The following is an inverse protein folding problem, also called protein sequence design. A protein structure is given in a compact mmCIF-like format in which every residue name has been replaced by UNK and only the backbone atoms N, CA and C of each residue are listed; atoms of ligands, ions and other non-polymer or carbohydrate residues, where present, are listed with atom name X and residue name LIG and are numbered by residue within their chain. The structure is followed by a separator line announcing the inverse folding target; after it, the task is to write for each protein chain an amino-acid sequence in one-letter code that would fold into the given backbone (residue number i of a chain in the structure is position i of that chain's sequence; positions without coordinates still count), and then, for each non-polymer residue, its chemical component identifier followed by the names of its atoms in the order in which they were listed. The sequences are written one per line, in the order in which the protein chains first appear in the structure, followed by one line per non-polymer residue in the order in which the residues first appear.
data_IF_293281371925
#
_entry.id   IF_293281371925
#
_cell.length_a   1.000
_cell.length_b   1.000
_cell.length_c   1.000
_cell.angle_alpha   90.00
_cell.angle_beta   90.00
_cell.angle_gamma   90.00
#
_symmetry.space_group_name_H-M   'P 1'
#
loop_
_entity.id
_entity.type
_entity.pdbx_description
1 polymer ?
#
# COMPACT_ATOMS: atom_id res chain seq x y z
N UNK A 1 -60.93 -26.29 -25.13
CA UNK A 1 -60.19 -25.21 -25.30
C UNK A 1 -59.26 -24.30 -23.95
N UNK A 2 -58.04 -25.20 -24.02
CA UNK A 2 -57.43 -24.01 -23.71
C UNK A 2 -56.78 -23.58 -22.60
N UNK A 3 -55.96 -24.22 -21.55
CA UNK A 3 -54.30 -23.76 -21.45
C UNK A 3 -54.13 -21.99 -21.14
N UNK A 4 -53.55 -21.59 -19.72
CA UNK A 4 -52.32 -22.13 -18.88
C UNK A 4 -52.19 -21.29 -17.91
N UNK A 5 -52.26 -21.99 -16.61
CA UNK A 5 -51.43 -20.98 -16.00
C UNK A 5 -49.83 -21.33 -15.63
N UNK A 6 -48.85 -20.02 -16.57
CA UNK A 6 -47.37 -19.96 -16.40
C UNK A 6 -46.92 -20.81 -15.33
N UNK A 7 -46.64 -22.00 -14.99
CA UNK A 7 -45.89 -22.37 -14.27
C UNK A 7 -44.51 -21.91 -15.03
N UNK A 8 -43.67 -20.95 -14.42
CA UNK A 8 -42.41 -20.52 -14.75
C UNK A 8 -41.76 -21.81 -14.33
N UNK A 9 -41.38 -22.85 -15.13
CA UNK A 9 -39.93 -23.46 -14.72
C UNK A 9 -38.79 -23.11 -14.89
N UNK A 10 -38.50 -22.35 -13.89
CA UNK A 10 -36.77 -22.40 -13.84
C UNK A 10 -36.64 -23.55 -14.21
N UNK A 11 -36.25 -24.24 -14.73
CA UNK A 11 -34.92 -25.36 -15.82
C UNK A 11 -33.75 -24.91 -14.34
N UNK A 12 -34.01 -26.01 -13.22
CA UNK A 12 -32.95 -26.29 -12.94
C UNK A 12 -31.45 -26.71 -14.24
N UNK A 13 -30.86 -25.94 -14.78
CA UNK A 13 -30.06 -26.18 -15.51
C UNK A 13 -28.83 -25.97 -14.39
N UNK A 14 -28.79 -27.40 -14.25
CA UNK A 14 -27.59 -27.77 -13.10
C UNK A 14 -26.33 -27.25 -12.95
N UNK A 15 -26.19 -25.98 -12.32
CA UNK A 15 -24.56 -25.30 -12.17
C UNK A 15 -23.74 -26.48 -12.34
N UNK A 16 -22.62 -27.12 -13.14
CA UNK A 16 -21.75 -27.53 -13.17
C UNK A 16 -20.78 -27.79 -11.89
N UNK A 17 -20.75 -28.56 -10.92
CA UNK A 17 -20.17 -28.83 -9.98
C UNK A 17 -18.72 -28.64 -10.35
N UNK A 18 -17.57 -27.69 -9.80
CA UNK A 18 -16.55 -27.14 -10.20
C UNK A 18 -16.04 -27.68 -8.97
N UNK A 19 -14.63 -28.73 -9.24
CA UNK A 19 -13.56 -29.29 -8.31
C UNK A 19 -12.46 -27.94 -7.78
N UNK A 20 -12.05 -28.73 -6.54
CA UNK A 20 -11.02 -27.68 -6.21
C UNK A 20 -10.00 -26.69 -7.10
N UNK A 21 -9.35 -28.32 -7.54
CA UNK A 21 -8.48 -27.99 -8.83
C UNK A 21 -8.85 -26.59 -9.99
N UNK A 22 -10.17 -26.76 -10.50
CA UNK A 22 -10.81 -25.97 -11.42
C UNK A 22 -11.10 -24.75 -10.52
N UNK A 23 -11.24 -24.78 -9.47
CA UNK A 23 -11.69 -23.48 -8.86
C UNK A 23 -10.43 -22.44 -8.71
N UNK A 24 -9.28 -23.24 -8.41
CA UNK A 24 -8.06 -22.88 -7.88
C UNK A 24 -7.41 -21.93 -9.98
N UNK A 25 -7.41 -23.26 -10.33
CA UNK A 25 -7.37 -22.26 -11.84
C UNK A 25 -7.54 -21.27 -12.18
N UNK A 26 -9.26 -21.19 -12.23
CA UNK A 26 -10.15 -20.40 -12.09
C UNK A 26 -10.10 -18.78 -11.45
N UNK A 27 -9.55 -18.96 -9.99
CA UNK A 27 -9.19 -17.88 -9.63
C UNK A 27 -7.59 -17.05 -9.76
N UNK A 28 -6.78 -18.09 -10.37
CA UNK A 28 -5.51 -17.81 -10.11
C UNK A 28 -5.59 -16.76 -11.69
N UNK A 29 -6.07 -17.86 -12.63
CA UNK A 29 -6.30 -16.38 -14.00
C UNK A 29 -7.92 -15.19 -14.09
N UNK A 30 -8.05 -15.42 -12.74
CA UNK A 30 -9.05 -14.02 -12.48
C UNK A 30 -10.15 -14.31 -13.26
N UNK A 31 -10.20 -15.46 -13.25
CA UNK A 31 -11.66 -16.16 -14.13
C UNK A 31 -12.99 -16.62 -13.69
N UNK A 32 -12.71 -16.94 -11.85
CA UNK A 32 -13.71 -17.39 -11.08
C UNK A 32 -14.66 -16.73 -10.91
N UNK A 33 -15.81 -17.34 -11.04
CA UNK A 33 -17.31 -16.37 -10.39
C UNK A 33 -17.78 -16.97 -9.08
N UNK A 34 -17.73 -15.78 -8.00
CA UNK A 34 -18.37 -16.49 -6.74
C UNK A 34 -19.42 -16.96 -6.29
N UNK A 35 -20.25 -17.27 -7.57
CA UNK A 35 -21.78 -17.94 -7.44
C UNK A 35 -21.18 -18.88 -7.71
N UNK A 36 -20.00 -19.42 -7.93
CA UNK A 36 -19.73 -21.14 -8.83
C UNK A 36 -20.00 -22.12 -7.50
N UNK A 37 -20.20 -23.25 -7.65
CA UNK A 37 -20.29 -24.23 -6.43
C UNK A 37 -19.25 -25.44 -6.69
N UNK A 38 -18.55 -24.63 -5.56
CA UNK A 38 -17.24 -25.97 -5.98
C UNK A 38 -17.94 -26.80 -4.64
N UNK A 39 -17.56 -28.42 -5.16
CA UNK A 39 -17.33 -29.32 -4.38
C UNK A 39 -16.27 -29.44 -3.32
N UNK A 40 -15.84 -29.53 -2.05
CA UNK A 40 -15.13 -29.99 -1.22
C UNK A 40 -14.83 -31.09 -1.35
N UNK A 41 -13.77 -32.15 -1.06
CA UNK A 41 -13.84 -33.45 -0.58
C UNK A 41 -13.83 -33.22 1.13
N UNK A 42 -14.55 -34.31 1.75
CA UNK A 42 -14.55 -34.31 2.79
C UNK A 42 -13.63 -35.37 3.00
N UNK A 43 -12.12 -34.95 3.27
CA UNK A 43 -11.23 -35.61 3.65
C UNK A 43 -10.83 -35.37 5.66
N UNK A 44 -10.13 -36.77 6.06
CA UNK A 44 -9.37 -36.29 7.34
C UNK A 44 -7.97 -35.56 7.19
N UNK A 45 -7.98 -34.35 8.10
CA UNK A 45 -6.77 -33.74 8.41
C UNK A 45 -5.68 -34.73 7.90
N UNK A 46 -4.66 -34.61 7.32
CA UNK A 46 -3.23 -35.06 7.27
C UNK A 46 -2.39 -34.11 7.55
N UNK A 47 -1.56 -34.80 8.16
CA UNK A 47 -0.35 -33.35 8.50
C UNK A 47 0.83 -33.12 7.66
N UNK A 48 0.55 -33.35 6.22
CA UNK A 48 1.26 -32.91 5.40
C UNK A 48 0.57 -31.37 5.07
N UNK A 49 1.13 -31.08 4.13
CA UNK A 49 0.32 -29.15 3.55
C UNK A 49 -0.55 -29.79 1.98
N UNK A 50 -1.32 -29.63 2.21
CA UNK A 50 -2.41 -30.24 1.30
C UNK A 50 -2.85 -28.61 0.12
N UNK A 51 -3.11 -29.36 -1.02
CA UNK A 51 -4.36 -28.23 -1.33
C UNK A 51 -5.33 -28.28 -0.77
N UNK A 52 -5.87 -28.90 -0.56
CA UNK A 52 -7.75 -28.66 0.78
C UNK A 52 -7.22 -27.77 1.40
N UNK A 53 -5.78 -26.94 2.60
CA UNK A 53 -5.57 -25.74 3.03
C UNK A 53 -6.17 -24.97 2.21
N UNK A 54 -6.26 -24.48 0.92
CA UNK A 54 -6.92 -23.20 0.12
C UNK A 54 -8.75 -23.07 0.68
N UNK A 55 -9.28 -24.55 0.69
CA UNK A 55 -10.80 -24.57 1.10
C UNK A 55 -10.80 -23.27 1.86
N UNK A 56 -10.66 -22.56 2.91
CA UNK A 56 -11.02 -21.61 3.38
C UNK A 56 -10.66 -20.25 2.62
N UNK A 57 -9.52 -20.03 2.14
CA UNK A 57 -9.09 -18.87 1.07
C UNK A 57 -10.48 -19.27 0.09
N UNK A 58 -11.11 -20.14 -0.77
CA UNK A 58 -11.83 -20.01 -1.11
C UNK A 58 -13.51 -19.79 -1.19
N UNK A 59 -13.65 -20.23 -0.09
CA UNK A 59 -14.83 -19.82 0.49
C UNK A 59 -15.05 -18.62 1.10
N UNK A 60 -13.94 -17.55 0.95
CA UNK A 60 -13.81 -16.42 1.51
C UNK A 60 -13.72 -15.44 0.11
N UNK A 61 -13.53 -15.89 -1.02
CA UNK A 61 -13.47 -15.37 -2.04
C UNK A 61 -15.10 -15.78 -2.80
N UNK A 62 -15.74 -17.26 -2.43
CA UNK A 62 -17.24 -16.67 -2.82
C UNK A 62 -18.14 -16.19 -2.50
N UNK A 63 -17.51 -15.97 -0.58
CA UNK A 63 -18.90 -15.11 0.20
C UNK A 63 -18.06 -13.64 0.66
N UNK A 64 -17.14 -13.49 0.40
CA UNK A 64 -16.87 -11.97 0.47
C UNK A 64 -16.91 -11.97 1.74
N UNK A 65 -16.33 -12.60 3.02
CA UNK A 65 -16.69 -12.67 4.00
C UNK A 65 -15.35 -12.75 5.36
N UNK A 66 -14.89 -11.64 5.41
CA UNK A 66 -13.29 -11.47 6.11
C UNK A 66 -13.23 -12.94 7.62
N UNK A 67 -13.99 -13.69 7.83
CA UNK A 67 -13.94 -14.58 8.86
C UNK A 67 -13.12 -15.95 7.73
N UNK A 68 -13.40 -15.84 6.81
CA UNK A 68 -12.93 -17.23 6.16
C UNK A 68 -11.11 -16.97 5.22
N UNK A 69 -11.13 -15.30 5.36
CA UNK A 69 -9.43 -15.13 4.88
C UNK A 69 -8.98 -15.47 6.28
N UNK A 70 -9.88 -14.60 7.90
CA UNK A 70 -8.86 -14.41 8.98
C UNK A 70 -8.08 -16.23 8.91
N UNK A 71 -9.50 -17.07 8.60
CA UNK A 71 -9.32 -18.81 9.12
C UNK A 71 -8.26 -19.19 8.44
N UNK A 72 -8.32 -18.93 7.04
CA UNK A 72 -7.20 -19.81 6.26
C UNK A 72 -5.38 -18.82 6.57
N UNK A 73 -5.57 -17.37 6.42
CA UNK A 73 -4.40 -17.02 7.17
C UNK A 73 -3.99 -17.50 8.57
N UNK A 74 -4.43 -17.95 9.39
CA UNK A 74 -4.49 -18.57 10.61
C UNK A 74 -3.96 -20.11 10.65
N UNK A 75 -4.82 -20.66 10.12
CA UNK A 75 -4.24 -22.08 9.29
C UNK A 75 -2.78 -22.11 8.81
N UNK A 76 -2.38 -21.48 7.63
CA UNK A 76 -1.11 -21.46 7.09
C UNK A 76 -0.27 -20.61 7.94
N UNK A 77 -0.33 -19.75 8.86
CA UNK A 77 0.93 -19.69 9.81
C UNK A 77 1.37 -20.64 10.83
N UNK A 78 -0.10 -21.30 11.07
CA UNK A 78 0.22 -22.54 11.83
C UNK A 78 1.23 -23.51 11.31
N UNK A 79 0.49 -23.86 10.11
CA UNK A 79 1.30 -24.82 9.39
C UNK A 79 2.86 -24.05 9.59
N UNK A 80 3.15 -23.47 9.51
CA UNK A 80 4.61 -22.39 9.54
C UNK A 80 5.29 -22.43 7.55
N UNK A 81 4.06 -22.08 7.38
CA UNK A 81 4.45 -22.07 5.31
C UNK A 81 4.85 -21.06 5.03
N UNK A 82 4.64 -19.94 6.03
CA UNK A 82 4.64 -18.14 6.09
C UNK A 82 5.48 -17.21 6.71
N UNK A 83 6.45 -16.68 6.80
CA UNK A 83 6.79 -15.83 7.71
C UNK A 83 5.58 -14.72 7.70
N UNK A 84 5.59 -13.68 8.98
CA UNK A 84 4.99 -12.66 9.02
C UNK A 84 5.57 -11.48 7.70
N UNK A 85 4.43 -11.84 6.95
CA UNK A 85 4.50 -10.41 5.70
C UNK A 85 4.26 -9.10 6.85
N UNK A 86 4.58 -8.15 6.98
CA UNK A 86 4.32 -7.10 6.86
C UNK A 86 4.03 -6.28 5.86
N UNK A 87 2.84 -5.47 6.18
CA UNK A 87 2.77 -4.79 4.30
C UNK A 87 2.47 -3.29 4.68
N UNK A 88 3.31 -2.59 5.88
CA UNK A 88 3.38 -1.65 6.10
C UNK A 88 4.55 -0.55 5.09
N UNK A 89 5.64 -1.50 4.62
CA UNK A 89 6.66 -0.36 3.93
C UNK A 89 6.58 -0.42 2.10
N UNK A 90 7.27 -0.15 2.08
CA UNK A 90 7.06 0.43 0.29
C UNK A 90 8.36 -0.96 0.08
N UNK A 91 9.27 -0.82 0.40
CA UNK A 91 9.56 -2.11 0.35
C UNK A 91 8.86 -4.04 0.18
N UNK A 92 8.30 -3.68 1.56
CA UNK A 92 7.56 -5.22 1.79
C UNK A 92 6.42 -5.00 0.83
N UNK A 93 6.11 -3.87 0.01
CA UNK A 93 4.80 -4.04 -1.09
C UNK A 93 5.60 -4.67 -2.40
N UNK A 94 7.08 -4.01 -2.67
CA UNK A 94 7.87 -4.66 -3.69
C UNK A 94 8.34 -6.03 -3.50
N UNK A 95 8.62 -6.46 -2.49
CA UNK A 95 8.79 -8.31 -2.03
C UNK A 95 8.04 -8.63 -2.33
N UNK A 96 6.64 -8.42 -1.86
CA UNK A 96 5.04 -8.72 -2.21
C UNK A 96 4.50 -9.10 -3.85
N UNK A 97 4.87 -7.91 -4.18
CA UNK A 97 5.25 -7.74 -5.59
C UNK A 97 5.44 -8.88 -6.49
N UNK A 98 6.92 -8.67 -6.37
CA UNK A 98 7.48 -9.88 -6.73
C UNK A 98 7.10 -11.22 -6.78
N UNK A 99 7.03 -11.73 -5.67
CA UNK A 99 7.06 -12.78 -4.61
C UNK A 99 5.81 -13.68 -5.83
N UNK A 100 4.37 -12.59 -5.48
CA UNK A 100 3.30 -12.72 -6.53
C UNK A 100 3.32 -12.95 -8.16
N UNK A 101 4.53 -12.03 -8.55
CA UNK A 101 5.23 -12.22 -10.26
C UNK A 101 5.61 -13.55 -10.11
N UNK A 102 6.53 -13.59 -8.88
CA UNK A 102 7.41 -15.34 -9.49
C UNK A 102 6.37 -16.13 -9.30
N UNK A 103 5.39 -16.35 -8.87
CA UNK A 103 4.57 -17.51 -8.60
C UNK A 103 3.61 -17.86 -10.35
N UNK A 104 3.11 -16.61 -10.34
CA UNK A 104 2.42 -15.99 -11.90
C UNK A 104 3.05 -16.26 -12.87
N UNK A 105 3.96 -16.76 -12.93
CA UNK A 105 5.47 -17.08 -14.13
C UNK A 105 5.29 -18.97 -14.40
N UNK A 106 4.76 -19.53 -13.01
CA UNK A 106 5.37 -20.85 -13.37
C UNK A 106 4.14 -21.46 -13.83
N UNK A 107 4.19 -22.47 -14.62
CA UNK A 107 3.55 -23.49 -14.93
C UNK A 107 2.38 -24.04 -14.17
N UNK A 108 1.10 -24.51 -13.85
CA UNK A 108 0.12 -25.15 -12.82
C UNK A 108 0.88 -26.60 -12.84
N UNK A 109 0.94 -27.41 -11.78
CA UNK A 109 1.76 -28.28 -11.06
C UNK A 109 0.99 -28.91 -10.13
N UNK A 110 -0.48 -29.14 -9.90
CA UNK A 110 -1.11 -30.05 -8.64
C UNK A 110 -0.03 -30.90 -8.18
N UNK A 111 0.42 -31.90 -8.97
CA UNK A 111 1.12 -32.95 -8.49
C UNK A 111 2.65 -32.51 -7.92
N UNK A 112 3.19 -31.37 -8.03
CA UNK A 112 4.49 -31.28 -7.12
C UNK A 112 4.09 -30.57 -5.69
N UNK A 113 4.14 -31.05 -4.77
CA UNK A 113 4.28 -30.15 -3.30
C UNK A 113 5.13 -28.79 -3.34
N UNK A 114 6.11 -28.33 -4.39
CA UNK A 114 6.47 -27.10 -3.97
C UNK A 114 5.64 -25.96 -4.74
N UNK A 115 5.22 -26.71 -6.16
CA UNK A 115 4.04 -26.05 -6.25
C UNK A 115 3.06 -25.47 -5.63
N UNK A 116 2.50 -26.59 -4.86
CA UNK A 116 1.62 -26.22 -3.40
C UNK A 116 1.99 -25.83 -2.52
N UNK A 117 2.85 -25.90 -1.89
CA UNK A 117 3.64 -24.68 -1.04
C UNK A 117 3.61 -23.09 -1.28
N UNK A 118 4.20 -22.75 -2.70
CA UNK A 118 3.92 -21.50 -3.22
C UNK A 118 2.61 -21.04 -3.73
N UNK A 119 1.50 -22.14 -3.99
CA UNK A 119 0.30 -21.83 -4.39
C UNK A 119 -0.23 -20.84 -2.62
N UNK A 120 0.02 -21.67 -1.64
CA UNK A 120 -0.47 -21.43 -0.42
C UNK A 120 0.10 -20.44 0.18
N UNK A 121 1.35 -20.15 -0.22
CA UNK A 121 1.90 -18.97 0.19
C UNK A 121 1.29 -17.57 -0.56
N UNK A 122 1.06 -17.36 -2.08
CA UNK A 122 0.79 -17.01 -2.72
C UNK A 122 -0.86 -16.64 -2.28
N UNK A 123 -2.04 -17.45 -2.48
CA UNK A 123 -3.11 -17.12 -1.83
C UNK A 123 -2.85 -16.43 -0.21
N UNK A 124 -2.22 -16.89 0.54
CA UNK A 124 -2.16 -16.05 1.95
C UNK A 124 -1.38 -14.62 1.76
N UNK A 125 -1.01 -14.02 0.45
CA UNK A 125 -0.48 -12.40 0.35
C UNK A 125 -2.09 -12.26 -0.17
N UNK A 126 -2.63 -12.93 -1.06
CA UNK A 126 -4.10 -12.47 -1.32
C UNK A 126 -5.10 -12.10 -0.12
N UNK A 127 -4.90 -13.06 0.38
CA UNK A 127 -6.09 -13.24 1.89
C UNK A 127 -5.84 -11.89 2.45
N UNK A 128 -4.73 -11.69 2.99
CA UNK A 128 -4.08 -10.48 4.00
C UNK A 128 -4.35 -9.25 3.13
N UNK A 129 -4.82 -9.24 1.72
CA UNK A 129 -4.66 -8.05 0.94
C UNK A 129 -6.47 -7.85 1.05
N UNK A 130 -7.15 -9.04 0.77
CA UNK A 130 -8.56 -9.10 0.87
C UNK A 130 -9.26 -8.79 2.02
N UNK A 131 -8.43 -9.17 3.47
CA UNK A 131 -8.92 -8.60 4.56
C UNK A 131 -8.81 -7.28 4.56
N UNK A 132 -7.52 -6.68 4.32
CA UNK A 132 -7.88 -5.17 4.56
C UNK A 132 -8.38 -4.28 3.64
N UNK A 133 -9.03 -4.68 1.95
CA UNK A 133 -10.21 -4.20 1.09
C UNK A 133 -11.39 -4.12 1.82
N UNK A 134 -12.09 -5.54 2.64
CA UNK A 134 -13.06 -5.77 3.65
C UNK A 134 -13.09 -4.63 4.63
N UNK A 135 -12.20 -4.70 5.18
CA UNK A 135 -12.07 -3.92 6.20
C UNK A 135 -12.20 -2.16 5.86
N UNK A 136 -11.52 -1.84 5.29
CA UNK A 136 -11.77 -0.47 4.22
C UNK A 136 -13.07 -0.22 4.07
N UNK A 137 -13.93 -1.56 3.38
CA UNK A 137 -15.31 -1.45 3.13
C UNK A 137 -16.29 -1.11 3.99
N UNK A 138 -16.01 -2.01 5.04
CA UNK A 138 -17.03 -2.19 6.23
C UNK A 138 -16.69 -0.92 7.36
N UNK A 139 -15.35 0.40 7.03
CA UNK A 139 -15.51 1.42 7.85
C UNK A 139 -16.62 2.63 6.62
N UNK A 140 -15.88 2.22 5.57
CA UNK A 140 -16.63 2.96 4.77
C UNK A 140 -18.36 3.43 4.68
N UNK A 141 -18.76 1.88 4.93
CA UNK A 141 -20.07 1.74 4.97
C UNK A 141 -20.81 1.75 6.35
N UNK A 142 -19.95 1.87 7.45
CA UNK A 142 -20.42 2.55 8.55
C UNK A 142 -20.17 3.81 8.92
N UNK A 143 -19.23 4.62 8.27
CA UNK A 143 -19.40 5.75 7.88
C UNK A 143 -20.44 6.57 7.35
N UNK A 144 -20.47 5.36 5.85
CA UNK A 144 -22.42 5.96 5.01
C UNK A 144 -23.49 5.63 5.85
N UNK A 145 -23.67 4.48 6.82
CA UNK A 145 -24.50 4.74 7.87
C UNK A 145 -24.86 6.27 8.54
N UNK A 146 -23.44 6.58 9.10
CA UNK A 146 -23.67 7.40 10.30
C UNK A 146 -24.00 9.08 9.74
N UNK A 147 -23.12 8.98 8.50
CA UNK A 147 -23.65 10.37 7.96
C UNK A 147 -24.07 10.38 6.24
N UNK A 148 -24.74 8.74 5.83
CA UNK A 148 -25.76 8.65 4.90
C UNK A 148 -27.32 9.30 5.01
N UNK A 149 -27.42 9.02 6.33
CA UNK A 149 -28.90 9.55 6.44
C UNK A 149 -29.22 10.94 6.87
N UNK A 150 -29.01 11.48 5.47
CA UNK A 150 -29.55 13.03 5.85
C UNK A 150 -29.17 13.42 4.04
N UNK A 151 -30.06 13.43 3.16
CA UNK A 151 -30.91 14.89 2.48
C UNK A 151 -31.49 14.09 0.80
N UNK A 152 -32.54 13.80 0.67
CA UNK A 152 -33.62 13.68 1.56
C UNK A 152 -34.11 15.50 1.58
N UNK A 153 -34.42 16.43 0.93
CA UNK A 153 -34.48 17.84 0.76
C UNK A 153 -35.78 17.68 1.47
N UNK A 154 -36.20 17.56 2.79
CA UNK A 154 -36.91 18.70 3.80
C UNK A 154 -36.38 19.13 4.43
N UNK A 155 -36.10 20.80 4.36
CA UNK A 155 -36.42 21.72 5.04
C UNK A 155 -36.70 21.28 6.44
N UNK A 156 -36.86 21.28 7.83
CA UNK A 156 -36.39 22.62 8.92
C UNK A 156 -36.16 21.94 10.15
N UNK A 157 -35.76 23.61 10.68
CA UNK A 157 -34.96 22.98 11.92
C UNK A 157 -34.04 22.74 12.75
N UNK A 158 -33.16 23.21 13.36
CA UNK A 158 -32.95 23.30 15.07
C UNK A 158 -30.92 22.26 15.17
N UNK A 159 -29.90 23.21 15.44
CA UNK A 159 -29.50 23.33 16.32
C UNK A 159 -28.20 22.16 17.03
N UNK A 160 -27.18 22.07 16.68
CA UNK A 160 -26.47 21.36 17.88
C UNK A 160 -25.64 20.41 17.76
N UNK A 161 -24.19 20.65 17.61
CA UNK A 161 -23.07 20.36 18.12
C UNK A 161 -22.53 18.71 16.93
N UNK A 162 -21.72 19.02 16.50
CA UNK A 162 -20.35 18.35 16.01
C UNK A 162 -19.85 18.47 14.89
N UNK A 163 -18.87 19.41 14.96
CA UNK A 163 -18.24 19.77 13.36
C UNK A 163 -16.74 18.81 13.06
N UNK A 164 -17.27 17.63 12.91
CA UNK A 164 -16.42 16.42 11.93
C UNK A 164 -16.61 17.06 10.57
N UNK A 165 -15.45 17.05 10.15
CA UNK A 165 -15.74 17.64 8.71
C UNK A 165 -15.55 16.43 7.72
N UNK A 166 -16.91 16.59 6.66
CA UNK A 166 -16.86 15.28 6.10
C UNK A 166 -15.55 15.02 5.27
N UNK A 167 -15.12 14.15 5.53
CA UNK A 167 -14.06 13.70 3.88
C UNK A 167 -15.08 13.78 2.84
N UNK A 168 -14.12 14.95 2.54
CA UNK A 168 -14.57 14.67 0.49
C UNK A 168 -13.85 13.76 0.14
N UNK A 169 -14.97 13.25 -0.21
CA UNK A 169 -14.53 11.51 -1.64
C UNK A 169 -15.20 12.18 -2.63
N UNK A 170 -13.99 12.13 -3.60
CA UNK A 170 -14.49 12.48 -4.67
C UNK A 170 -14.44 11.32 -5.73
N UNK A 171 -16.05 11.54 -5.91
CA UNK A 171 -17.29 11.01 -7.15
C UNK A 171 -16.70 11.03 -8.14
N UNK A 172 -15.60 9.98 -8.94
CA UNK A 172 -15.44 10.16 -9.90
C UNK A 172 -17.07 9.25 -10.85
N UNK A 173 -17.98 9.87 -10.54
CA UNK A 173 -19.39 9.31 -11.66
C UNK A 173 -19.36 10.46 -12.50
N UNK A 174 -19.18 10.27 -14.11
CA UNK A 174 -19.50 11.17 -14.83
C UNK A 174 -18.53 11.64 -15.68
N UNK A 175 -18.94 10.80 -17.51
CA UNK A 175 -17.67 11.14 -18.36
C UNK A 175 -18.14 13.41 -18.72
N UNK A 176 -18.24 13.71 -17.40
CA UNK A 176 -18.06 15.45 -17.71
C UNK A 176 -17.21 15.79 -15.97
N UNK A 177 -16.25 16.32 -16.56
CA UNK A 177 -14.86 16.78 -15.67
C UNK A 177 -15.89 18.52 -15.07
N UNK A 178 -16.51 18.09 -14.41
CA UNK A 178 -17.06 19.11 -13.33
C UNK A 178 -15.74 19.77 -12.81
N UNK A 179 -15.82 21.53 -13.28
CA UNK A 179 -14.78 21.64 -12.32
C UNK A 179 -15.10 22.62 -11.45
N UNK A 180 -14.74 21.63 -10.11
CA UNK A 180 -14.85 21.54 -8.77
C UNK A 180 -14.20 22.38 -8.28
N UNK A 181 -12.83 22.93 -8.33
CA UNK A 181 -11.78 23.90 -8.36
C UNK A 181 -11.88 24.73 -8.36
N UNK A 182 -12.36 25.74 -9.79
CA UNK A 182 -12.46 26.90 -10.27
C UNK A 182 -12.78 27.92 -9.05
N UNK A 183 -13.58 27.59 -8.39
CA UNK A 183 -14.52 28.49 -7.06
C UNK A 183 -13.69 27.88 -5.82
N UNK A 184 -12.68 27.19 -5.90
CA UNK A 184 -12.31 26.91 -3.88
C UNK A 184 -11.14 27.77 -4.03
N UNK A 185 -10.23 28.13 -5.36
CA UNK A 185 -8.82 28.61 -5.04
C UNK A 185 -8.99 29.74 -5.79
N UNK A 186 -9.54 30.73 -5.00
CA UNK A 186 -9.06 32.27 -5.68
C UNK A 186 -7.49 32.28 -5.76
N UNK A 187 -6.49 32.41 -6.67
CA UNK A 187 -5.51 32.67 -6.60
C UNK A 187 -5.18 34.40 -6.48
N UNK A 188 -4.94 34.51 -5.20
CA UNK A 188 -4.84 36.01 -4.86
C UNK A 188 -3.46 36.48 -5.43
N UNK A 189 -2.42 35.33 -6.23
CA UNK A 189 -1.60 35.98 -7.26
C UNK A 189 -1.21 35.39 -8.04
N UNK A 190 -0.99 36.48 -9.26
CA UNK A 190 -0.93 35.90 -11.09
C UNK A 190 0.33 34.74 -10.81
N UNK A 191 0.45 34.37 -11.93
CA UNK A 191 1.45 33.22 -12.23
C UNK A 191 2.75 34.20 -12.15
N UNK A 192 2.76 35.25 -12.83
CA UNK A 192 4.20 36.11 -12.43
C UNK A 192 4.45 36.48 -11.41
N UNK A 193 3.42 37.32 -10.17
CA UNK A 193 3.78 37.20 -8.78
C UNK A 193 4.15 36.10 -8.47
N UNK A 194 3.77 35.07 -8.42
CA UNK A 194 4.00 33.79 -7.50
C UNK A 194 5.45 33.52 -8.16
N UNK A 195 6.04 33.16 -9.64
CA UNK A 195 7.36 33.34 -9.84
C UNK A 195 8.45 34.03 -9.10
N UNK A 196 8.34 35.45 -9.64
CA UNK A 196 8.92 36.28 -8.62
C UNK A 196 9.30 36.05 -7.31
N UNK A 197 7.94 35.66 -6.12
CA UNK A 197 8.28 35.15 -5.09
C UNK A 197 9.09 34.01 -5.00
N UNK A 198 8.77 33.28 -5.62
CA UNK A 198 9.37 31.93 -5.51
C UNK A 198 10.85 32.15 -5.90
N UNK A 199 11.47 32.70 -7.37
CA UNK A 199 12.54 33.19 -7.08
C UNK A 199 13.72 34.27 -5.94
N UNK A 200 12.60 35.30 -5.73
CA UNK A 200 13.37 35.87 -4.25
C UNK A 200 13.48 35.34 -3.07
N UNK A 201 12.38 34.10 -2.98
CA UNK A 201 12.97 33.12 -1.79
C UNK A 201 14.52 32.24 -2.12
N UNK A 202 14.20 31.77 -3.34
CA UNK A 202 15.66 31.06 -4.26
C UNK A 202 16.71 31.84 -3.70
N UNK A 203 17.05 33.15 -4.11
CA UNK A 203 17.60 34.23 -4.00
C UNK A 203 18.14 34.68 -2.56
N UNK A 204 17.37 34.71 -1.57
CA UNK A 204 17.41 34.60 0.20
C UNK A 204 17.91 33.36 0.89
N UNK A 205 17.70 32.66 0.36
CA UNK A 205 17.90 30.75 0.71
C UNK A 205 19.87 31.12 0.58
N UNK A 206 19.56 30.61 -0.63
CA UNK A 206 21.18 30.28 -1.65
C UNK A 206 22.39 31.74 -0.85
N UNK A 207 22.04 32.87 -0.80
CA UNK A 207 23.01 33.74 -0.43
C UNK A 207 23.39 33.53 1.05
N UNK A 208 22.30 32.86 2.14
CA UNK A 208 22.55 32.92 3.46
C UNK A 208 23.43 31.48 4.18
N UNK A 209 22.78 30.28 3.34
CA UNK A 209 23.33 29.21 3.70
C UNK A 209 25.04 29.17 3.27
N UNK A 210 25.80 29.70 1.49
CA UNK A 210 26.78 29.69 1.32
C UNK A 210 27.59 30.30 1.69
N UNK A 211 27.32 31.72 2.30
CA UNK A 211 27.98 32.26 2.74
C UNK A 211 28.98 32.09 4.15
N UNK A 212 27.91 31.31 5.11
CA UNK A 212 28.08 30.94 6.51
C UNK A 212 29.07 29.67 6.57
N UNK A 213 29.44 29.25 5.60
CA UNK A 213 29.46 27.91 5.20
C UNK A 213 31.07 28.30 5.23
N UNK A 214 31.09 29.02 3.99
CA UNK A 214 32.77 29.48 3.06
C UNK A 214 33.70 30.51 4.43
N UNK A 215 32.43 31.17 4.57
CA UNK A 215 33.29 32.43 6.15
C UNK A 215 34.09 31.56 7.10
N UNK A 216 33.09 30.20 7.79
CA UNK A 216 33.64 29.35 8.85
C UNK A 216 34.84 28.90 8.36
N UNK A 217 34.76 27.92 7.21
CA UNK A 217 36.52 27.64 6.59
C UNK A 217 37.35 28.40 6.42
N UNK A 218 37.40 29.14 6.09
CA UNK A 218 38.26 30.31 5.93
C UNK A 218 38.47 30.96 7.63
N UNK A 219 37.93 31.21 8.41
CA UNK A 219 38.67 31.16 9.61
C UNK A 219 39.20 30.02 10.39
N UNK A 220 38.78 28.87 9.99
CA UNK A 220 39.31 28.17 10.48
C UNK A 220 40.96 27.71 9.21
N UNK A 221 40.83 27.97 8.55
CA UNK A 221 42.25 28.27 8.04
C UNK A 221 43.16 29.10 8.14
N UNK A 222 42.32 30.05 7.99
CA UNK A 222 43.21 31.16 9.21
C UNK A 222 43.83 31.58 10.81
N UNK A 223 42.90 30.70 11.22
CA UNK A 223 43.66 30.06 12.55
C UNK A 223 44.86 28.81 12.50
N UNK A 224 44.83 28.08 11.47
CA UNK A 224 45.72 26.87 11.53
C UNK A 224 46.86 27.62 11.19
N UNK A 225 47.05 28.70 10.35
CA UNK A 225 48.12 29.62 9.36
C UNK A 225 48.69 30.02 10.80
N UNK A 226 47.67 30.55 11.57
CA UNK A 226 48.49 31.41 12.37
C UNK A 226 49.20 30.58 13.72
N UNK A 227 48.72 29.44 14.04
CA UNK A 227 49.09 28.46 15.01
C UNK A 227 50.88 28.19 13.85
N UNK A 228 50.74 27.65 12.75
CA UNK A 228 51.79 27.53 11.76
C UNK A 228 53.19 28.34 12.06
N UNK A 229 52.81 29.21 11.57
CA UNK A 229 53.33 30.48 12.54
C UNK A 229 54.12 30.32 13.71
N UNK A 230 53.29 30.81 14.84
CA UNK A 230 53.84 30.59 16.18
C UNK A 230 54.56 29.46 16.41
N UNK A 231 54.25 28.02 15.58
CA UNK A 231 55.55 27.34 16.08
C UNK A 231 56.55 27.45 14.92
N UNK A 232 56.81 28.20 14.20
CA UNK A 232 57.50 28.11 13.46
C UNK A 232 58.73 29.17 13.90
N UNK A 233 58.19 30.41 14.53
CA UNK A 233 58.65 31.18 15.68
C UNK A 233 59.36 30.79 16.91
N UNK A 234 58.78 29.55 17.32
CA UNK A 234 59.35 29.31 18.00
C UNK A 234 60.14 28.28 18.37
N UNK A 235 60.06 27.50 16.90
CA UNK A 235 61.45 26.70 16.99
C UNK A 235 62.87 27.33 16.73
N UNK A 236 62.82 28.94 16.06
CA UNK A 236 63.74 29.69 15.54
C UNK A 236 63.98 30.41 16.84
N UNK A 237 63.49 30.58 17.94
CA UNK A 237 63.61 31.05 19.17
C UNK A 237 64.63 30.24 19.98
N UNK A 238 64.34 28.77 19.85
CA UNK A 238 64.43 27.45 20.34
C UNK A 238 66.03 26.94 19.67
N UNK A 239 66.56 27.57 18.70
CA UNK A 239 67.49 27.24 17.78
C UNK A 239 68.33 28.61 17.60
N UNK A 240 68.50 29.55 18.44
CA UNK A 240 69.36 30.74 18.45
C UNK A 240 70.60 30.34 17.82
N UNK A 241 70.94 29.73 16.64
CA UNK A 241 71.69 30.29 15.85
C UNK A 241 73.38 28.77 16.23
N UNK A 242 72.90 27.97 15.44
CA UNK A 242 74.47 27.40 15.58
C UNK A 242 75.50 27.33 13.86
N UNK A 243 74.92 28.56 13.27
CA UNK A 243 75.75 29.16 12.68
C UNK A 243 77.31 29.97 13.04
N UNK A 244 77.87 29.43 13.89
CA UNK A 244 79.72 29.74 13.91
C UNK A 244 80.31 28.64 13.56
N UNK A 245 80.73 28.76 12.13
CA UNK A 245 82.09 28.92 11.70
C UNK A 245 83.43 28.38 12.50
N UNK A 246 83.92 27.72 11.82
CA UNK A 246 85.02 27.98 10.39
C UNK A 246 85.93 26.77 10.47
N UNK A 247 86.31 26.23 9.17
CA UNK A 247 87.79 26.45 8.62
C UNK A 247 87.97 28.18 8.70
#
# INVERSE_FOLDING_TARGET
VLLNPQQTFWSNSGCPSMDIKTAITQIIRKEFVPQAHVTFPEVPLSAEPSILLAIPFIKGVQTRKREYFQNYADEIKYYGLVDDYRFETRDDKIKIRELKQHFLRKEIQFEDEEWIVELLRYFYILAVEEMKYLEVEQRLNAYGAVHGSGRGIELEGGSGTSRVQPLRCIQIDGDERKELLVNRIKPTLTLEEYSERILKRMQENTTKEYEKEVMSELEAYDKEIEELVKMDEFKDEMVKGNTYRQA
#
